data_IF_603211486239
#
_entry.id   IF_603211486239
#
_cell.length_a   1.000
_cell.length_b   1.000
_cell.length_c   1.000
_cell.angle_alpha   90.00
_cell.angle_beta   90.00
_cell.angle_gamma   90.00
#
_symmetry.space_group_name_H-M   'P 1'
#
loop_
_entity.id
_entity.type
_entity.pdbx_description
1 polymer ?
#
# COMPACT_ATOMS: atom_id res chain seq x y z
N UNK A 1 -21.90 -20.13 -34.04
CA UNK A 1 -23.56 -20.56 -34.15
C UNK A 1 -24.28 -19.01 -34.01
N UNK A 2 -24.59 -18.23 -35.34
CA UNK A 2 -25.42 -17.56 -35.08
C UNK A 2 -27.33 -18.38 -34.53
N UNK A 3 -27.62 -17.33 -33.52
CA UNK A 3 -29.13 -17.60 -33.03
C UNK A 3 -29.62 -16.59 -34.22
N UNK A 4 -30.81 -17.67 -34.93
CA UNK A 4 -31.66 -16.98 -35.66
C UNK A 4 -32.76 -16.66 -34.93
N UNK A 5 -33.47 -15.45 -35.38
CA UNK A 5 -34.40 -15.39 -34.36
C UNK A 5 -35.43 -14.09 -34.76
N UNK A 6 -36.59 -14.00 -34.76
CA UNK A 6 -37.48 -13.11 -35.46
C UNK A 6 -38.79 -12.73 -34.32
N UNK A 7 -38.79 -11.32 -34.31
CA UNK A 7 -40.12 -10.94 -33.74
C UNK A 7 -41.89 -12.42 -33.75
N UNK A 8 -41.43 -12.97 -34.19
CA UNK A 8 -42.68 -14.26 -34.63
C UNK A 8 -42.08 -15.00 -33.55
N UNK A 9 -40.60 -15.38 -33.44
CA UNK A 9 -39.80 -16.90 -32.79
C UNK A 9 -39.06 -15.78 -32.11
N UNK A 10 -39.05 -15.39 -31.25
CA UNK A 10 -38.08 -14.80 -30.39
C UNK A 10 -37.49 -15.55 -29.15
N UNK A 11 -36.06 -15.85 -28.96
CA UNK A 11 -35.33 -16.53 -28.06
C UNK A 11 -35.92 -16.08 -26.75
N UNK A 12 -35.75 -17.26 -25.83
CA UNK A 12 -36.18 -17.21 -24.72
C UNK A 12 -34.65 -16.34 -23.42
N UNK A 13 -34.75 -15.90 -22.86
CA UNK A 13 -33.71 -15.16 -22.17
C UNK A 13 -32.67 -16.13 -21.23
N UNK A 14 -33.23 -17.23 -20.85
CA UNK A 14 -31.92 -18.20 -20.39
C UNK A 14 -31.09 -18.54 -21.94
N UNK A 15 -32.31 -19.03 -22.99
CA UNK A 15 -31.16 -19.28 -24.15
C UNK A 15 -30.19 -18.46 -24.72
N UNK A 16 -30.35 -16.93 -24.45
CA UNK A 16 -29.33 -16.44 -24.71
C UNK A 16 -28.06 -16.01 -23.45
N UNK A 17 -28.73 -16.11 -22.37
CA UNK A 17 -27.68 -16.37 -20.82
C UNK A 17 -26.58 -17.63 -21.14
N UNK A 18 -27.22 -18.48 -21.75
CA UNK A 18 -26.83 -19.45 -21.58
C UNK A 18 -25.72 -20.04 -23.10
N UNK A 19 -26.36 -19.16 -24.02
CA UNK A 19 -25.16 -19.17 -25.02
C UNK A 19 -24.46 -17.71 -25.29
N UNK A 20 -24.50 -16.87 -24.12
CA UNK A 20 -23.28 -15.97 -23.56
C UNK A 20 -22.26 -16.58 -22.65
N UNK A 21 -22.20 -17.70 -21.74
CA UNK A 21 -22.24 -18.54 -20.83
C UNK A 21 -21.12 -19.50 -21.24
N UNK A 22 -21.97 -20.17 -22.60
CA UNK A 22 -20.65 -21.00 -23.03
C UNK A 22 -19.46 -20.04 -24.33
N UNK A 23 -19.86 -19.29 -25.02
CA UNK A 23 -19.28 -18.49 -25.49
C UNK A 23 -17.88 -17.97 -24.33
N UNK A 24 -18.54 -17.67 -23.50
CA UNK A 24 -17.61 -16.59 -22.46
C UNK A 24 -16.50 -17.94 -22.03
N UNK A 25 -17.40 -19.25 -21.67
CA UNK A 25 -16.46 -20.59 -21.59
C UNK A 25 -14.88 -21.18 -22.40
N UNK A 26 -15.16 -20.10 -23.50
CA UNK A 26 -14.04 -20.76 -25.03
C UNK A 26 -12.96 -20.00 -24.59
N UNK A 27 -13.39 -18.55 -23.55
CA UNK A 27 -11.52 -17.80 -23.48
C UNK A 27 -11.17 -18.72 -22.70
N UNK A 28 -11.36 -19.84 -22.01
CA UNK A 28 -10.25 -20.75 -20.86
C UNK A 28 -9.55 -19.78 -19.67
N UNK A 29 -8.44 -20.36 -19.38
CA UNK A 29 -7.61 -19.52 -18.50
C UNK A 29 -6.70 -18.38 -19.05
N UNK A 30 -6.99 -17.38 -18.51
CA UNK A 30 -6.10 -16.09 -19.01
C UNK A 30 -5.44 -15.67 -17.57
N UNK A 31 -4.68 -14.82 -18.31
CA UNK A 31 -3.54 -13.39 -17.56
C UNK A 31 -3.99 -12.44 -18.10
N UNK A 32 -4.39 -11.61 -16.57
CA UNK A 32 -5.35 -10.05 -16.79
C UNK A 32 -4.08 -9.32 -15.58
N UNK A 33 -3.82 -8.02 -16.61
CA UNK A 33 -3.05 -7.37 -15.42
C UNK A 33 -3.76 -6.05 -15.65
N UNK A 34 -4.03 -5.59 -14.22
CA UNK A 34 -4.46 -4.26 -14.28
C UNK A 34 -4.35 -4.01 -12.55
N UNK A 35 -4.65 -2.63 -12.62
CA UNK A 35 -4.99 -1.91 -11.00
C UNK A 35 -6.10 -1.98 -10.21
N UNK A 36 -6.03 -2.72 -8.83
CA UNK A 36 -6.92 -2.44 -7.89
C UNK A 36 -7.90 -1.27 -7.78
N UNK A 37 -9.18 -1.18 -8.15
CA UNK A 37 -9.81 -0.09 -7.35
C UNK A 37 -10.70 -0.30 -6.59
N UNK A 38 -10.75 -1.57 -6.14
CA UNK A 38 -12.02 -1.74 -4.85
C UNK A 38 -11.73 -2.98 -4.35
N UNK A 39 -11.45 -3.40 -3.04
CA UNK A 39 -11.74 -4.62 -2.51
C UNK A 39 -12.57 -4.24 -1.45
N UNK A 40 -13.52 -5.63 -1.67
CA UNK A 40 -14.78 -5.66 -0.47
C UNK A 40 -14.21 -7.02 0.03
N UNK A 41 -14.09 -7.22 1.03
CA UNK A 41 -13.93 -8.36 2.40
C UNK A 41 -14.90 -8.37 3.32
N UNK A 42 -15.64 -8.93 2.90
CA UNK A 42 -16.79 -9.57 4.22
C UNK A 42 -16.79 -10.32 5.16
N UNK A 43 -16.93 -10.28 5.89
CA UNK A 43 -16.22 -10.98 7.35
C UNK A 43 -17.20 -12.16 7.22
N UNK A 44 -16.10 -13.23 7.80
CA UNK A 44 -16.94 -14.79 7.37
C UNK A 44 -17.14 -15.39 5.90
N UNK A 45 -17.19 -14.57 4.88
CA UNK A 45 -17.07 -14.88 2.95
C UNK A 45 -15.68 -15.69 2.53
N UNK A 46 -15.49 -16.79 2.52
CA UNK A 46 -14.12 -17.24 2.19
C UNK A 46 -14.38 -16.94 0.38
N UNK A 47 -14.49 -16.14 0.13
CA UNK A 47 -14.40 -15.18 -1.58
C UNK A 47 -14.36 -13.46 -1.07
N UNK A 48 -13.48 -13.13 -1.82
CA UNK A 48 -13.12 -11.50 -1.75
C UNK A 48 -13.47 -10.96 -3.17
N UNK A 49 -13.97 -10.09 -3.35
CA UNK A 49 -14.36 -9.11 -4.39
C UNK A 49 -13.45 -8.05 -4.68
N UNK A 50 -12.71 -7.91 -5.93
CA UNK A 50 -12.23 -7.25 -6.83
C UNK A 50 -12.76 -6.05 -7.39
N UNK A 51 -12.26 -5.09 -7.82
CA UNK A 51 -12.54 -4.49 -9.28
C UNK A 51 -11.08 -4.44 -9.54
N UNK A 52 -11.24 -4.65 -10.99
CA UNK A 52 -9.34 -4.62 -11.56
C UNK A 52 -9.74 -3.41 -12.78
N UNK A 53 -9.02 -2.36 -13.29
CA UNK A 53 -9.05 -1.03 -14.01
C UNK A 53 -8.15 -1.28 -14.89
N UNK A 54 -8.23 -1.08 -15.81
CA UNK A 54 -6.82 -0.98 -17.12
C UNK A 54 -5.84 0.46 -16.44
N UNK A 55 -4.91 0.18 -16.89
CA UNK A 55 -4.29 1.44 -16.28
C UNK A 55 -4.09 2.62 -17.37
N UNK A 56 -4.55 2.08 -19.30
CA UNK A 56 -4.70 3.66 -20.51
C UNK A 56 -6.18 3.79 -21.08
N UNK A 57 -7.10 2.80 -20.45
CA UNK A 57 -8.60 2.44 -20.99
C UNK A 57 -9.46 2.21 -19.92
N UNK A 58 -10.29 3.31 -19.94
CA UNK A 58 -11.90 3.49 -18.56
C UNK A 58 -12.66 1.96 -18.83
N UNK A 59 -12.20 1.15 -18.47
CA UNK A 59 -12.61 -0.61 -18.56
C UNK A 59 -12.06 -1.27 -16.96
N UNK A 60 -13.05 -1.66 -16.52
CA UNK A 60 -13.09 -2.02 -15.58
C UNK A 60 -13.66 -4.03 -15.07
N UNK A 61 -13.08 -4.57 -14.82
CA UNK A 61 -13.46 -5.99 -14.61
C UNK A 61 -13.24 -6.60 -13.09
N UNK A 62 -14.71 -7.16 -12.92
CA UNK A 62 -15.15 -7.57 -11.22
C UNK A 62 -13.99 -9.08 -11.55
N UNK A 63 -13.04 -9.05 -10.47
CA UNK A 63 -12.58 -10.73 -9.98
C UNK A 63 -13.10 -11.01 -8.76
N UNK A 64 -13.15 -12.24 -8.65
CA UNK A 64 -13.53 -12.68 -7.70
C UNK A 64 -12.34 -13.83 -7.34
N UNK A 65 -11.84 -13.78 -5.99
CA UNK A 65 -11.18 -14.39 -6.00
C UNK A 65 -11.07 -15.45 -4.28
N UNK A 66 -10.90 -16.44 -4.04
CA UNK A 66 -10.76 -17.48 -2.77
C UNK A 66 -9.47 -16.65 -1.55
N UNK A 67 -10.44 -16.43 -0.67
CA UNK A 67 -9.75 -15.63 0.31
C UNK A 67 -8.37 -16.29 0.31
N UNK A 68 -7.80 -17.51 0.88
CA UNK A 68 -6.20 -18.40 0.58
C UNK A 68 -5.64 -17.77 -0.35
N UNK A 69 -6.18 -17.25 -1.46
CA UNK A 69 -5.36 -16.55 -2.75
C UNK A 69 -4.61 -15.31 -2.76
N UNK A 70 -5.38 -14.89 -1.67
CA UNK A 70 -4.99 -13.06 -1.30
C UNK A 70 -4.46 -13.40 -0.09
N UNK A 71 -4.71 -13.50 1.08
CA UNK A 71 -3.74 -14.24 2.26
C UNK A 71 -2.77 -14.55 2.09
N UNK A 72 -2.35 -15.45 1.19
CA UNK A 72 -1.14 -16.18 0.76
C UNK A 72 0.04 -15.29 -0.04
N UNK A 73 -0.70 -13.71 -0.72
CA UNK A 73 0.57 -13.02 -0.88
C UNK A 73 1.50 -12.53 0.19
N UNK A 74 2.05 -12.44 -0.26
CA UNK A 74 3.53 -11.70 0.52
C UNK A 74 3.23 -10.31 1.17
N UNK A 75 2.66 -9.67 0.34
CA UNK A 75 2.39 -7.91 1.02
C UNK A 75 0.75 -7.95 1.15
N UNK A 76 -0.12 -7.41 1.62
CA UNK A 76 -1.45 -7.62 1.93
C UNK A 76 -1.75 -6.49 0.55
N UNK A 77 -3.25 -7.49 -0.27
CA UNK A 77 -3.48 -6.90 -1.51
C UNK A 77 -4.33 -5.41 -0.93
N UNK A 78 -4.25 -3.98 -1.21
CA UNK A 78 -4.80 -2.69 -1.14
C UNK A 78 -5.16 -2.07 -2.47
N UNK A 79 -6.01 -0.97 -2.02
CA UNK A 79 -6.57 -0.45 -3.43
C UNK A 79 -5.30 0.53 -3.78
N UNK A 80 -5.12 0.41 -5.30
CA UNK A 80 -4.08 0.88 -5.99
C UNK A 80 -3.27 0.17 -6.22
N UNK A 81 -3.04 -1.07 -5.43
CA UNK A 81 -2.12 -2.02 -6.21
C UNK A 81 -2.22 -2.56 -7.58
N UNK A 82 -0.91 -2.59 -8.48
CA UNK A 82 -0.76 -3.04 -9.87
C UNK A 82 -0.66 -4.64 -9.65
N UNK A 83 -1.57 -5.44 -10.20
CA UNK A 83 -1.73 -7.28 -10.03
C UNK A 83 -1.63 -7.70 -11.38
N UNK A 84 -1.26 -8.88 -11.57
CA UNK A 84 -1.69 -9.77 -12.69
C UNK A 84 -2.23 -10.96 -12.32
N UNK A 85 -3.54 -11.24 -12.36
CA UNK A 85 -4.53 -12.20 -12.15
C UNK A 85 -4.66 -13.76 -13.33
N UNK A 86 -4.36 -14.65 -12.71
CA UNK A 86 -4.79 -15.65 -13.70
C UNK A 86 -5.95 -16.23 -12.91
N UNK A 87 -6.89 -16.04 -14.18
CA UNK A 87 -8.32 -16.61 -13.79
C UNK A 87 -8.83 -16.72 -15.22
N UNK A 88 -10.54 -17.67 -14.59
CA UNK A 88 -11.40 -18.06 -15.52
C UNK A 88 -12.08 -17.17 -15.75
N UNK A 89 -12.55 -16.26 -16.80
CA UNK A 89 -13.98 -15.69 -17.05
C UNK A 89 -14.90 -16.59 -16.16
N UNK A 90 -15.74 -16.01 -16.27
CA UNK A 90 -17.18 -16.82 -15.27
C UNK A 90 -18.62 -15.78 -15.86
N UNK A 91 -19.47 -16.02 -16.20
CA UNK A 91 -20.64 -15.64 -16.37
C UNK A 91 -22.14 -16.24 -15.44
N UNK A 92 -22.49 -15.67 -14.81
CA UNK A 92 -23.36 -16.03 -13.62
C UNK A 92 -24.89 -15.28 -14.38
N UNK A 93 -25.66 -16.85 -15.00
CA UNK A 93 -26.49 -16.42 -15.82
C UNK A 93 -27.96 -16.41 -15.00
N UNK A 94 -27.58 -16.48 -13.96
CA UNK A 94 -28.94 -15.97 -12.94
C UNK A 94 -28.26 -14.79 -12.69
N UNK A 95 -27.90 -13.86 -13.11
CA UNK A 95 -27.82 -12.48 -12.39
C UNK A 95 -27.20 -11.37 -13.73
N UNK A 96 -26.87 -12.23 -14.79
CA UNK A 96 -26.20 -11.72 -16.05
C UNK A 96 -25.14 -11.14 -15.80
N UNK A 97 -24.20 -11.50 -14.75
CA UNK A 97 -22.83 -10.55 -14.08
C UNK A 97 -21.76 -11.63 -14.97
N UNK A 98 -20.96 -10.70 -15.13
CA UNK A 98 -19.35 -11.14 -15.59
C UNK A 98 -18.62 -11.02 -14.76
N UNK A 99 -17.69 -12.07 -14.49
CA UNK A 99 -16.41 -11.77 -13.42
C UNK A 99 -15.23 -12.72 -13.87
N UNK A 100 -13.87 -12.45 -13.06
CA UNK A 100 -12.68 -13.36 -13.63
C UNK A 100 -12.73 -14.21 -11.92
N UNK A 101 -12.97 -15.55 -12.43
CA UNK A 101 -12.67 -16.15 -11.03
C UNK A 101 -11.24 -16.45 -10.95
N UNK A 102 -10.54 -15.43 -10.07
CA UNK A 102 -8.64 -15.80 -9.73
C UNK A 102 -9.12 -17.25 -9.52
N UNK A 103 -7.41 -17.83 -9.78
CA UNK A 103 -6.87 -18.81 -9.47
C UNK A 103 -5.27 -18.45 -8.78
N UNK A 104 -4.80 -16.99 -9.41
CA UNK A 104 -3.64 -17.05 -8.69
C UNK A 104 -3.65 -15.52 -9.02
N UNK A 105 -2.75 -14.90 -8.17
CA UNK A 105 -2.81 -13.51 -7.92
C UNK A 105 -1.26 -13.29 -7.86
N UNK A 106 -0.25 -12.36 -8.46
CA UNK A 106 0.83 -11.51 -8.52
C UNK A 106 0.60 -10.26 -8.29
N UNK A 107 1.58 -9.70 -7.09
CA UNK A 107 2.20 -8.22 -7.23
C UNK A 107 2.80 -7.52 -8.39
N UNK A 108 2.80 -6.68 -9.33
CA UNK A 108 3.88 -6.24 -10.45
C UNK A 108 4.47 -5.00 -9.91
N UNK A 109 5.67 -5.19 -10.36
CA UNK A 109 6.41 -4.32 -9.47
C UNK A 109 7.38 -4.18 -8.46
N UNK A 110 6.42 -5.11 -7.71
CA UNK A 110 6.78 -5.25 -6.28
C UNK A 110 8.25 -5.85 -6.13
N UNK A 111 8.89 -6.84 -6.61
CA UNK A 111 9.99 -7.51 -6.88
C UNK A 111 11.09 -6.31 -7.51
N UNK A 112 11.48 -5.74 -8.42
CA UNK A 112 11.91 -4.77 -8.75
C UNK A 112 12.40 -3.57 -7.98
N UNK A 113 10.88 -2.81 -7.41
CA UNK A 113 11.08 -2.14 -6.38
C UNK A 113 11.79 -2.45 -5.06
N UNK A 114 11.43 -3.61 -4.91
CA UNK A 114 12.45 -4.49 -3.34
C UNK A 114 13.94 -4.46 -3.69
N UNK A 115 14.33 -5.26 -5.21
CA UNK A 115 15.39 -5.17 -5.24
C UNK A 115 16.20 -3.56 -6.04
N UNK A 116 15.66 -2.62 -6.26
CA UNK A 116 16.17 -1.28 -6.18
C UNK A 116 15.91 -0.94 -5.16
N UNK A 117 15.39 -1.16 -3.70
CA UNK A 117 15.42 -0.60 -2.25
C UNK A 117 16.45 -1.30 -1.51
N UNK A 118 16.98 -2.65 -1.86
CA UNK A 118 17.80 -3.32 -1.68
C UNK A 118 19.60 -2.87 -1.87
N UNK A 119 19.62 -2.84 -3.22
CA UNK A 119 20.45 -2.14 -4.33
C UNK A 119 21.24 -0.68 -3.50
N UNK A 120 20.17 0.24 -3.74
CA UNK A 120 20.39 1.46 -2.63
C UNK A 120 20.75 1.47 -0.66
N UNK A 121 19.95 -0.11 -0.18
CA UNK A 121 20.64 0.19 0.85
C UNK A 121 22.01 -0.12 1.10
N UNK A 122 22.23 -1.26 0.03
CA UNK A 122 23.97 -2.07 -0.06
C UNK A 122 24.75 -0.66 -0.30
N UNK A 123 24.40 0.33 -1.24
CA UNK A 123 25.63 1.26 -1.78
C UNK A 123 25.27 2.22 -0.50
N UNK A 124 24.12 2.39 0.46
CA UNK A 124 24.32 3.54 1.86
C UNK A 124 25.31 2.68 2.64
N UNK A 125 24.95 1.59 2.74
CA UNK A 125 25.63 0.94 3.77
C UNK A 125 27.01 0.77 3.40
N UNK A 126 27.84 0.66 2.41
CA UNK A 126 29.48 0.64 2.07
C UNK A 126 29.20 1.77 2.34
N UNK A 127 28.57 3.02 1.81
CA UNK A 127 29.44 4.83 2.41
C UNK A 127 29.39 4.26 3.98
N UNK A 128 28.97 3.54 4.80
CA UNK A 128 28.83 3.99 6.49
C UNK A 128 27.71 4.49 6.80
N UNK A 129 26.82 4.77 6.51
CA UNK A 129 26.06 5.16 6.68
C UNK A 129 25.29 5.16 7.93
N UNK A 130 25.21 3.99 7.59
CA UNK A 130 24.11 2.55 8.97
C UNK A 130 24.86 2.16 9.96
N UNK A 131 26.58 2.58 9.99
CA UNK A 131 27.70 1.83 11.09
C UNK A 131 27.08 2.29 12.50
N UNK A 132 26.69 1.79 13.50
CA UNK A 132 26.32 1.57 15.09
C UNK A 132 27.19 2.18 15.43
N UNK A 133 28.26 2.40 15.61
CA UNK A 133 29.10 3.49 15.73
C UNK A 133 29.26 4.88 15.69
N UNK A 134 28.02 5.28 14.56
CA UNK A 134 27.52 6.44 14.13
C UNK A 134 26.35 6.46 14.89
N UNK A 135 25.82 5.90 15.47
CA UNK A 135 24.36 5.74 15.79
C UNK A 135 24.22 6.20 17.46
N UNK A 136 23.94 7.93 17.48
CA UNK A 136 23.71 8.57 18.50
C UNK A 136 22.84 7.72 19.89
N UNK A 137 23.62 8.04 21.04
CA UNK A 137 22.81 7.62 22.32
C UNK A 137 21.49 8.55 22.40
N UNK A 138 19.90 8.16 22.49
CA UNK A 138 19.19 8.25 23.10
C UNK A 138 19.35 8.96 24.60
N UNK A 139 18.43 10.54 25.12
CA UNK A 139 18.38 11.37 26.12
C UNK A 139 17.80 10.20 27.14
N UNK A 140 17.76 10.20 28.83
CA UNK A 140 16.75 9.34 29.42
C UNK A 140 16.02 9.98 29.87
N UNK A 141 15.27 11.43 30.18
CA UNK A 141 14.62 12.21 30.09
C UNK A 141 14.80 13.13 28.98
N UNK A 142 14.12 13.67 27.46
CA UNK A 142 14.57 14.79 26.97
C UNK A 142 13.46 15.80 27.34
N UNK A 143 14.02 16.65 27.20
CA UNK A 143 13.06 18.19 27.51
C UNK A 143 12.04 18.45 26.91
N UNK A 144 12.34 18.35 25.42
CA UNK A 144 11.32 18.29 24.56
C UNK A 144 11.54 17.12 23.35
N UNK A 145 10.34 16.44 23.16
CA UNK A 145 10.57 15.15 21.70
C UNK A 145 9.85 15.89 20.50
N UNK A 146 10.70 16.01 19.36
CA UNK A 146 10.67 16.27 17.97
C UNK A 146 9.49 15.56 17.29
N UNK A 147 8.26 15.44 17.38
CA UNK A 147 7.47 14.45 16.22
C UNK A 147 7.02 14.79 14.88
N UNK A 148 7.43 14.49 13.78
CA UNK A 148 7.40 14.47 12.25
C UNK A 148 5.98 13.67 12.09
N UNK A 149 4.91 13.63 11.92
CA UNK A 149 3.91 13.14 11.46
C UNK A 149 2.58 13.76 10.48
N UNK A 150 2.10 12.72 10.00
CA UNK A 150 -0.13 13.46 9.24
C UNK A 150 -0.27 14.03 10.62
N UNK A 151 -1.02 15.15 10.14
CA UNK A 151 -1.93 15.74 10.71
C UNK A 151 -3.09 15.03 11.05
N UNK A 152 -3.19 14.66 12.80
CA UNK A 152 -4.41 13.96 13.15
C UNK A 152 -4.90 12.63 12.84
N UNK A 153 -3.35 11.90 12.38
CA UNK A 153 -3.25 10.73 12.42
C UNK A 153 -3.41 9.68 13.34
N UNK A 154 -3.53 8.44 13.07
CA UNK A 154 -4.01 7.24 14.11
C UNK A 154 -2.04 7.34 15.05
N UNK A 155 -0.96 7.12 13.86
CA UNK A 155 0.54 7.60 14.38
C UNK A 155 0.91 8.68 15.36
N UNK A 156 0.01 9.71 14.98
CA UNK A 156 0.40 10.65 16.15
C UNK A 156 0.14 10.51 17.62
N UNK A 157 -1.57 10.24 17.54
CA UNK A 157 -1.91 9.78 18.86
C UNK A 157 -1.72 8.70 19.36
N UNK A 158 -0.93 7.84 18.54
CA UNK A 158 -0.23 6.45 19.41
C UNK A 158 0.81 6.76 19.96
N UNK A 159 1.79 7.97 19.62
CA UNK A 159 2.94 8.41 20.31
C UNK A 159 2.28 8.98 20.92
N UNK A 160 1.91 10.31 20.92
CA UNK A 160 1.10 11.42 22.17
C UNK A 160 0.75 10.49 23.32
N UNK A 161 -0.53 9.94 23.08
CA UNK A 161 -1.22 9.16 24.38
C UNK A 161 -0.15 8.03 24.93
N UNK A 162 0.43 7.29 24.14
CA UNK A 162 1.26 6.31 25.05
C UNK A 162 2.77 6.98 25.96
N UNK A 163 3.53 8.01 25.43
CA UNK A 163 4.20 9.05 25.74
C UNK A 163 4.11 9.47 27.07
N UNK A 164 2.41 10.21 26.79
CA UNK A 164 2.07 11.03 28.34
C UNK A 164 2.20 10.29 29.04
N UNK A 165 0.83 8.90 29.10
CA UNK A 165 0.87 7.74 29.96
C UNK A 165 1.75 7.59 30.85
N UNK A 166 2.79 7.18 30.22
CA UNK A 166 4.40 6.67 30.94
C UNK A 166 4.89 7.69 31.49
N UNK A 167 5.16 8.90 30.65
CA UNK A 167 5.40 10.48 31.59
C UNK A 167 4.54 11.58 31.05
N UNK A 168 4.02 12.15 31.93
CA UNK A 168 3.09 13.05 31.97
C UNK A 168 3.84 14.06 31.80
N UNK A 169 5.07 15.01 32.25
CA UNK A 169 5.88 15.65 32.30
C UNK A 169 6.15 16.18 30.37
N UNK A 170 6.23 15.18 29.40
CA UNK A 170 6.70 15.07 28.38
C UNK A 170 6.47 16.11 27.40
N UNK A 171 7.26 16.86 27.15
CA UNK A 171 6.77 17.76 26.06
C UNK A 171 6.93 17.61 24.60
N UNK A 172 6.18 17.89 23.62
CA UNK A 172 6.20 18.26 21.84
C UNK A 172 6.35 18.32 21.25
N UNK A 173 7.36 18.84 20.18
CA UNK A 173 7.43 20.15 19.22
C UNK A 173 6.80 18.87 17.88
N UNK A 174 5.67 19.43 17.69
CA UNK A 174 4.94 18.93 16.51
C UNK A 174 5.24 19.65 14.92
N UNK A 175 5.62 18.63 14.31
CA UNK A 175 5.88 19.05 12.80
C UNK A 175 5.19 18.12 11.99
N UNK A 176 4.04 18.74 11.46
CA UNK A 176 3.15 18.07 10.35
C UNK A 176 3.95 17.86 8.74
N UNK A 177 3.63 16.97 8.19
CA UNK A 177 4.49 16.86 6.78
C UNK A 177 3.67 15.50 6.37
N UNK A 178 3.66 15.94 4.84
CA UNK A 178 2.91 14.01 3.99
C UNK A 178 3.85 13.68 4.57
N UNK A 179 3.08 12.27 4.52
CA UNK A 179 3.57 11.04 5.30
C UNK A 179 3.51 9.76 4.13
N UNK A 180 2.83 10.45 2.61
CA UNK A 180 2.79 9.71 1.43
C UNK A 180 2.79 10.98 0.44
N UNK A 181 2.73 9.80 -0.93
CA UNK A 181 3.41 10.45 -2.07
C UNK A 181 4.72 11.40 -2.65
N UNK A 182 4.01 12.17 -3.18
CA UNK A 182 5.79 13.04 -3.98
C UNK A 182 6.06 13.79 -3.35
N UNK A 183 5.32 14.27 -2.11
CA UNK A 183 6.00 15.24 -1.58
C UNK A 183 6.47 15.43 -0.17
N UNK A 184 6.01 13.88 0.18
CA UNK A 184 6.38 13.49 1.66
C UNK A 184 8.18 13.22 1.91
N UNK A 185 9.35 12.90 0.68
CA UNK A 185 10.49 12.77 1.50
C UNK A 185 10.74 14.68 2.08
N UNK A 186 10.71 15.28 1.18
CA UNK A 186 10.79 16.68 0.87
C UNK A 186 9.92 17.64 2.12
N UNK A 187 9.15 17.18 2.65
CA UNK A 187 8.67 17.81 3.88
C UNK A 187 8.77 17.03 4.84
N UNK A 188 9.04 15.78 5.01
CA UNK A 188 9.91 15.05 5.73
C UNK A 188 11.34 15.27 6.07
N UNK A 189 11.88 15.84 5.26
CA UNK A 189 13.18 16.50 5.26
C UNK A 189 13.49 18.00 5.93
N UNK A 190 12.79 19.09 5.09
CA UNK A 190 11.89 19.94 5.93
C UNK A 190 11.89 20.33 7.04
N UNK A 191 10.60 19.20 7.79
CA UNK A 191 10.83 19.09 9.26
C UNK A 191 11.55 18.39 10.10
N UNK A 192 12.67 17.97 9.84
CA UNK A 192 13.45 17.74 10.23
C UNK A 192 14.31 18.02 10.50
N UNK A 193 15.09 19.08 9.65
CA UNK A 193 15.88 20.25 9.89
C UNK A 193 15.27 21.25 11.00
N UNK A 194 13.75 21.61 10.79
CA UNK A 194 13.31 22.70 11.69
C UNK A 194 13.76 21.94 12.90
N UNK A 195 13.07 21.13 13.39
CA UNK A 195 13.53 20.32 14.86
C UNK A 195 14.88 20.15 15.06
N UNK A 196 15.94 19.80 14.09
CA UNK A 196 17.46 19.51 14.66
C UNK A 196 17.94 20.70 15.06
N UNK A 197 17.79 21.85 14.67
CA UNK A 197 17.77 23.37 14.81
C UNK A 197 17.60 23.70 15.84
N UNK A 198 15.98 23.20 16.65
CA UNK A 198 15.60 23.62 17.74
C UNK A 198 16.58 23.01 19.25
N UNK A 199 17.13 23.64 19.86
CA UNK A 199 18.08 23.02 20.96
C UNK A 199 17.10 22.36 21.88
N UNK A 200 16.01 22.83 22.30
CA UNK A 200 15.12 22.67 23.55
C UNK A 200 14.85 21.13 22.41
N UNK A 201 14.97 20.44 21.66
CA UNK A 201 14.51 19.18 21.13
C UNK A 201 16.09 17.87 21.28
N UNK A 202 15.82 17.05 21.89
CA UNK A 202 16.45 16.56 21.99
C UNK A 202 16.57 14.95 21.67
N UNK A 203 14.72 14.61 21.15
CA UNK A 203 15.11 13.35 20.31
C UNK A 203 13.98 13.55 18.76
N UNK A 204 13.73 13.39 17.92
CA UNK A 204 13.25 13.64 17.02
C UNK A 204 12.67 11.99 16.56
N UNK A 205 10.69 12.02 16.28
CA UNK A 205 10.54 10.66 16.04
C UNK A 205 10.08 11.09 14.95
N UNK A 206 10.04 10.02 13.35
CA UNK A 206 9.44 10.28 12.78
C UNK A 206 8.39 8.81 12.73
N UNK A 207 7.35 9.52 12.69
CA UNK A 207 6.45 8.55 12.72
C UNK A 207 4.94 8.19 11.86
N UNK A 208 4.62 7.43 11.74
CA UNK A 208 3.87 6.78 10.23
C UNK A 208 3.04 5.03 10.42
N UNK A 209 2.20 5.39 10.89
CA UNK A 209 1.56 3.82 10.39
C UNK A 209 1.63 2.82 9.72
N UNK A 210 0.96 2.05 9.34
CA UNK A 210 1.15 0.64 8.39
C UNK A 210 0.42 1.51 7.11
N UNK A 211 1.01 0.77 6.05
CA UNK A 211 0.51 1.12 4.25
C UNK A 211 0.89 -0.11 3.46
N UNK A 212 0.69 0.46 2.53
CA UNK A 212 1.23 -0.02 1.64
C UNK A 212 2.64 -0.17 1.06
N UNK A 213 3.72 -1.10 0.26
CA UNK A 213 5.35 -0.71 0.02
C UNK A 213 4.90 0.60 -0.50
N UNK A 214 4.02 1.24 -1.20
CA UNK A 214 4.75 2.19 -2.41
C UNK A 214 4.56 3.71 -1.36
N UNK A 215 3.43 3.00 -0.20
CA UNK A 215 3.14 4.50 0.65
C UNK A 215 4.06 4.61 1.74
N UNK A 216 5.31 3.82 1.73
CA UNK A 216 6.16 3.81 2.35
C UNK A 216 7.81 3.84 1.93
N UNK A 217 7.65 3.91 0.71
CA UNK A 217 8.40 4.54 -0.41
C UNK A 217 9.24 5.44 0.12
N UNK A 218 8.19 6.62 0.22
CA UNK A 218 9.22 7.87 0.42
C UNK A 218 10.79 7.95 1.75
N UNK A 219 10.15 7.25 2.59
CA UNK A 219 11.16 6.69 4.19
C UNK A 219 12.63 5.90 3.40
N UNK A 220 12.57 4.97 2.31
CA UNK A 220 13.49 4.60 1.71
C UNK A 220 14.38 5.49 0.29
N UNK A 221 13.68 6.65 0.65
CA UNK A 221 14.27 7.75 0.17
C UNK A 221 15.46 8.57 0.07
N UNK A 222 16.97 8.17 -0.96
CA UNK A 222 18.18 8.48 -0.61
C UNK A 222 18.31 10.05 0.30
N UNK A 223 17.78 11.01 -0.24
CA UNK A 223 17.56 12.38 0.55
C UNK A 223 17.27 12.04 1.91
N UNK A 224 16.15 11.44 2.25
CA UNK A 224 15.80 11.97 3.93
C UNK A 224 16.35 11.11 4.73
N UNK A 225 17.42 9.54 4.08
CA UNK A 225 18.26 8.97 4.53
C UNK A 225 19.29 9.85 5.00
N UNK A 226 20.15 10.04 4.12
CA UNK A 226 21.40 11.15 4.21
C UNK A 226 21.14 11.98 5.32
N UNK A 227 19.60 12.92 5.79
CA UNK A 227 19.18 14.13 6.10
C UNK A 227 18.92 13.67 7.57
N UNK A 228 18.37 12.53 7.99
CA UNK A 228 18.72 11.98 9.08
C UNK A 228 20.06 11.30 10.05
N UNK A 229 20.73 10.77 8.99
CA UNK A 229 22.52 10.72 9.11
C UNK A 229 23.10 11.90 9.27
N UNK A 230 22.41 12.77 8.79
CA UNK A 230 23.53 14.51 8.92
C UNK A 230 23.08 14.77 10.45
N UNK A 231 21.75 14.84 10.57
CA UNK A 231 20.98 15.82 11.97
C UNK A 231 21.91 15.29 13.20
N UNK A 232 22.13 16.11 14.32
CA UNK A 232 22.68 16.32 15.15
C UNK A 232 21.99 15.66 16.17
N UNK A 233 20.76 15.45 16.66
CA UNK A 233 19.68 15.02 17.13
C UNK A 233 19.50 13.56 16.93
N UNK A 234 19.55 12.94 17.89
CA UNK A 234 19.22 11.59 17.49
C UNK A 234 17.08 11.54 16.93
N UNK A 235 17.76 10.28 16.01
CA UNK A 235 16.42 10.38 15.61
C UNK A 235 15.93 9.27 15.68
N UNK A 236 14.26 8.51 15.71
CA UNK A 236 14.15 6.92 16.03
C UNK A 236 13.12 7.50 14.96
N UNK A 237 13.25 6.26 13.74
CA UNK A 237 12.10 5.70 12.96
C UNK A 237 11.18 5.07 13.83
N UNK A 238 10.06 5.02 13.68
CA UNK A 238 8.60 4.60 14.17
C UNK A 238 7.54 4.85 13.03
N UNK A 239 7.94 3.69 11.80
CA UNK A 239 7.00 3.56 10.79
C UNK A 239 6.89 2.33 10.60
N UNK A 240 5.63 1.78 10.31
CA UNK A 240 4.95 0.57 10.31
C UNK A 240 4.65 0.02 9.19
#
# INVERSE_FOLDING_TARGET
>A
MSLQTSPEQPAQVRTIARAIGTWIDRLGVVWVEGQVTQISRRQGMATVFLTLRDKLADVSIQVTAPRGVVDSLATPLVEGASIVVQGKPAYYENRGTLSLAAREIRLVGLGELLARIDRRRQLLAAEGLFDIALKRRLPFLPNAVGLITAHNSAAERDVVEVAQRRWPGVRFEIKYAAMQGVNATREVVEALQRLDADSEVQVIVIARGGGSVEDLLPFSDETLIRAVHAARTPVVSAIG
#
